data_IF_278296332878
#
_entry.id   IF_278296332878
#
_cell.length_a   1.000
_cell.length_b   1.000
_cell.length_c   1.000
_cell.angle_alpha   90.00
_cell.angle_beta   90.00
_cell.angle_gamma   90.00
#
_symmetry.space_group_name_H-M   'P 1'
#
loop_
_entity.id
_entity.type
_entity.pdbx_description
1 polymer ?
#
# COMPACT_ATOMS: atom_id res chain seq x y z
N UNK A 1 -37.92 -49.44 17.10
CA UNK A 1 -37.47 -47.93 17.02
C UNK A 1 -36.76 -47.96 17.61
N UNK A 2 -35.74 -48.13 18.02
CA UNK A 2 -34.35 -48.16 18.97
C UNK A 2 -33.49 -48.43 17.89
N UNK A 3 -33.37 -49.32 16.59
CA UNK A 3 -32.71 -49.20 15.60
C UNK A 3 -32.80 -47.91 14.69
N UNK A 4 -34.49 -47.15 14.17
CA UNK A 4 -34.31 -45.70 13.84
C UNK A 4 -33.53 -44.55 14.24
N UNK A 5 -33.59 -44.95 15.58
CA UNK A 5 -33.25 -43.31 16.25
C UNK A 5 -31.67 -43.47 16.41
N UNK A 6 -30.85 -44.85 16.05
CA UNK A 6 -29.35 -44.83 16.02
C UNK A 6 -28.94 -44.34 14.78
N UNK A 7 -29.84 -44.37 13.43
CA UNK A 7 -29.14 -43.95 12.28
C UNK A 7 -29.76 -42.21 12.08
N UNK A 8 -30.48 -41.59 13.03
CA UNK A 8 -30.69 -40.31 13.01
C UNK A 8 -29.57 -39.98 13.50
N UNK A 9 -29.35 -40.27 14.92
CA UNK A 9 -27.93 -39.77 15.29
C UNK A 9 -26.65 -39.62 14.64
N UNK A 10 -26.62 -40.50 13.39
CA UNK A 10 -25.36 -41.02 13.18
C UNK A 10 -25.60 -39.60 11.94
N UNK A 11 -26.45 -39.30 11.65
CA UNK A 11 -26.59 -38.31 10.68
C UNK A 11 -26.05 -37.24 11.16
N UNK A 12 -26.43 -36.70 12.06
CA UNK A 12 -26.20 -35.51 13.12
C UNK A 12 -25.04 -34.70 13.37
N UNK A 13 -23.84 -35.70 12.79
CA UNK A 13 -22.50 -35.51 13.28
C UNK A 13 -21.72 -35.60 11.94
N UNK A 14 -22.37 -35.75 10.64
CA UNK A 14 -21.66 -35.48 9.48
C UNK A 14 -21.29 -34.05 9.17
N UNK A 15 -21.94 -32.99 9.99
CA UNK A 15 -21.55 -31.68 9.45
C UNK A 15 -19.94 -31.42 9.74
N UNK A 16 -18.73 -32.11 9.16
CA UNK A 16 -17.69 -31.66 9.55
C UNK A 16 -17.81 -30.15 8.61
N UNK A 17 -17.62 -29.02 9.34
CA UNK A 17 -17.47 -27.94 8.59
C UNK A 17 -16.04 -28.21 7.81
N UNK A 18 -15.86 -28.32 6.25
CA UNK A 18 -14.86 -28.48 5.65
C UNK A 18 -14.07 -27.37 5.96
N UNK A 19 -13.41 -26.57 6.69
CA UNK A 19 -12.94 -25.38 6.81
C UNK A 19 -11.15 -26.09 5.72
N UNK A 20 -11.76 -25.54 4.50
CA UNK A 20 -10.88 -25.54 4.06
C UNK A 20 -9.38 -24.31 4.05
N UNK A 21 -8.62 -25.21 4.99
CA UNK A 21 -7.31 -24.13 5.33
C UNK A 21 -7.24 -24.37 3.52
N UNK A 22 -7.35 -23.36 2.95
CA UNK A 22 -6.82 -22.72 1.56
C UNK A 22 -5.70 -22.23 1.99
N UNK A 23 -4.15 -22.25 1.33
CA UNK A 23 -2.94 -22.20 1.09
C UNK A 23 -3.39 -20.60 0.53
N UNK A 24 -4.28 -19.42 0.49
CA UNK A 24 -4.08 -18.40 0.07
C UNK A 24 -2.52 -17.48 0.79
N UNK A 25 -2.17 -17.33 -0.83
CA UNK A 25 -1.67 -16.09 -1.21
C UNK A 25 -1.34 -15.48 -0.09
N UNK A 26 -0.18 -15.19 0.29
CA UNK A 26 0.18 -13.70 1.37
C UNK A 26 1.33 -13.04 0.37
N UNK A 27 0.75 -11.67 0.15
CA UNK A 27 1.57 -10.66 -0.34
C UNK A 27 2.22 -9.75 0.71
N UNK A 28 3.17 -8.80 0.52
CA UNK A 28 3.99 -7.90 1.57
C UNK A 28 4.59 -7.08 0.26
N UNK A 29 3.41 -5.79 0.57
CA UNK A 29 3.50 -4.52 0.18
C UNK A 29 4.55 -3.71 0.92
N UNK A 30 5.57 -2.92 0.10
CA UNK A 30 6.62 -2.67 0.70
C UNK A 30 7.01 -1.34 -0.07
N UNK A 31 7.01 -0.12 0.73
CA UNK A 31 7.31 0.78 -0.09
C UNK A 31 7.47 2.38 1.26
N UNK A 32 7.78 3.83 1.26
CA UNK A 32 8.12 4.51 2.09
C UNK A 32 6.93 5.57 1.96
N UNK A 33 7.34 6.43 2.68
CA UNK A 33 6.47 7.71 2.65
C UNK A 33 8.00 8.70 3.14
N UNK A 34 7.52 9.79 2.27
CA UNK A 34 8.67 11.48 2.38
C UNK A 34 7.55 12.48 2.39
N UNK A 35 8.43 13.28 3.04
CA UNK A 35 8.14 14.88 3.02
C UNK A 35 8.67 15.38 1.33
N UNK A 36 7.83 15.73 0.42
CA UNK A 36 8.76 16.49 -0.37
C UNK A 36 8.89 18.01 -0.11
N UNK A 37 9.97 17.88 0.01
CA UNK A 37 10.38 19.35 1.07
C UNK A 37 10.66 20.46 -0.42
N UNK A 38 10.33 20.25 -1.76
CA UNK A 38 10.67 21.19 -2.65
C UNK A 38 9.51 21.01 -3.65
N UNK A 39 8.49 20.12 -3.45
CA UNK A 39 7.04 20.00 -4.55
C UNK A 39 7.66 19.57 -5.73
N UNK A 40 9.15 18.42 -5.80
CA UNK A 40 9.59 17.86 -6.94
C UNK A 40 8.85 16.97 -7.40
N UNK A 41 7.96 16.16 -6.37
CA UNK A 41 7.36 15.08 -6.58
C UNK A 41 7.57 13.65 -6.52
N UNK A 42 9.03 13.88 -6.57
CA UNK A 42 10.01 12.36 -6.37
C UNK A 42 10.97 12.73 -5.36
N UNK A 43 11.72 11.61 -5.07
CA UNK A 43 13.04 11.68 -4.56
C UNK A 43 14.21 12.19 -4.76
N UNK A 44 14.35 13.04 -3.29
CA UNK A 44 16.11 14.00 -3.67
C UNK A 44 16.93 14.02 -2.50
N UNK A 45 17.99 14.48 -2.89
CA UNK A 45 18.65 13.97 -1.67
C UNK A 45 18.77 14.50 -0.48
N UNK A 46 17.78 15.91 -0.39
CA UNK A 46 17.21 16.38 0.51
C UNK A 46 16.02 15.77 1.11
N UNK A 47 15.78 14.88 0.46
CA UNK A 47 14.04 13.76 1.05
C UNK A 47 14.58 13.60 2.28
N UNK A 48 13.34 14.02 3.50
CA UNK A 48 12.94 13.49 4.42
C UNK A 48 11.84 12.62 4.74
N UNK A 49 12.39 10.98 5.17
CA UNK A 49 11.35 9.97 5.53
C UNK A 49 10.63 10.08 6.58
N UNK A 50 9.24 10.38 6.22
CA UNK A 50 8.22 10.44 7.27
C UNK A 50 8.07 9.46 8.48
N UNK A 51 8.05 9.58 9.41
CA UNK A 51 8.03 8.11 10.27
C UNK A 51 6.48 8.34 10.95
N UNK A 52 5.38 7.49 10.88
CA UNK A 52 4.29 7.26 11.25
C UNK A 52 3.15 8.05 10.30
N UNK A 53 3.66 8.18 9.48
CA UNK A 53 2.56 8.27 8.33
C UNK A 53 1.56 6.94 7.85
N UNK A 54 0.14 7.78 7.92
CA UNK A 54 -0.49 6.42 8.02
C UNK A 54 -0.98 6.35 6.12
N UNK A 55 -0.91 4.90 5.31
CA UNK A 55 -1.36 4.29 4.50
C UNK A 55 -2.56 3.60 4.48
N UNK A 56 -2.62 3.61 3.11
CA UNK A 56 -3.57 2.10 3.15
C UNK A 56 -3.28 1.43 1.60
N UNK A 57 -3.76 -0.24 1.98
CA UNK A 57 -3.65 -0.52 0.50
C UNK A 57 -5.55 -1.02 0.11
N UNK A 58 -5.72 0.34 -1.13
CA UNK A 58 -6.85 -0.20 -1.44
C UNK A 58 -6.98 -0.91 -2.83
N UNK A 59 -7.82 -1.76 -2.89
CA UNK A 59 -7.86 -2.37 -4.25
C UNK A 59 -9.60 -2.22 -4.52
N UNK A 60 -9.46 -1.80 -5.66
CA UNK A 60 -10.96 -1.97 -6.45
C UNK A 60 -11.09 -2.84 -7.23
N UNK A 61 -12.96 -3.58 -7.71
CA UNK A 61 -12.62 -4.15 -8.64
C UNK A 61 -13.12 -3.71 -10.03
N UNK A 62 -11.69 -4.41 -10.90
CA UNK A 62 -11.57 -3.73 -12.03
C UNK A 62 -12.97 -2.92 -13.00
N UNK A 63 -13.86 -3.99 -13.13
CA UNK A 63 -14.96 -3.57 -14.28
C UNK A 63 -16.19 -2.50 -13.08
N UNK A 64 -16.50 -3.22 -11.97
CA UNK A 64 -17.21 -2.28 -11.22
C UNK A 64 -16.78 -1.11 -10.59
N UNK A 65 -15.25 -0.82 -10.24
CA UNK A 65 -14.95 0.10 -9.36
C UNK A 65 -15.47 0.19 -8.31
N UNK A 66 -15.89 -0.72 -7.31
CA UNK A 66 -16.44 -0.98 -6.04
C UNK A 66 -15.12 -1.05 -5.35
N UNK A 67 -14.51 -0.30 -4.36
CA UNK A 67 -13.50 -0.52 -2.97
C UNK A 67 -14.51 -2.13 -2.73
N UNK A 68 -13.22 -2.97 -2.84
CA UNK A 68 -13.32 -4.42 -2.19
C UNK A 68 -12.25 -4.57 -0.94
N UNK A 69 -11.52 -4.17 -0.83
CA UNK A 69 -10.98 -3.91 0.11
C UNK A 69 -9.61 -2.58 1.05
N UNK A 70 -9.68 -2.59 2.10
CA UNK A 70 -8.92 -1.33 2.45
C UNK A 70 -8.26 -2.06 3.51
N UNK A 71 -6.83 -2.02 3.52
CA UNK A 71 -5.93 -2.53 4.39
C UNK A 71 -4.71 -1.52 5.09
N UNK A 72 -5.36 -0.68 6.29
CA UNK A 72 -4.21 0.13 6.37
C UNK A 72 -2.96 -0.12 7.56
N UNK A 73 -1.89 0.73 7.36
CA UNK A 73 -0.43 0.34 8.28
C UNK A 73 -0.05 1.90 8.41
N UNK A 74 1.13 1.85 9.25
CA UNK A 74 1.92 3.18 9.12
C UNK A 74 3.17 2.69 8.89
N UNK A 75 3.46 3.79 8.43
CA UNK A 75 5.64 3.58 8.63
C UNK A 75 6.17 3.78 9.65
N UNK A 76 7.07 2.95 9.64
CA UNK A 76 8.24 2.76 10.99
C UNK A 76 8.96 4.04 11.26
N UNK A 77 10.07 3.78 11.71
CA UNK A 77 11.23 5.04 12.32
C UNK A 77 11.83 5.50 11.15
N UNK A 78 11.85 4.78 10.45
CA UNK A 78 12.58 5.11 9.14
C UNK A 78 11.93 5.66 7.69
N UNK A 79 10.38 5.85 7.79
CA UNK A 79 9.70 5.95 6.86
C UNK A 79 9.20 5.11 6.11
N UNK A 80 9.68 3.52 6.46
CA UNK A 80 9.06 2.01 5.80
C UNK A 80 8.08 1.74 6.01
N UNK A 81 7.07 0.97 5.18
CA UNK A 81 6.17 -0.01 5.51
C UNK A 81 6.67 -0.96 4.49
N UNK A 82 5.65 -2.33 5.31
CA UNK A 82 5.49 -3.87 5.08
C UNK A 82 4.23 -4.13 5.61
N UNK A 83 3.52 -3.99 4.52
CA UNK A 83 1.95 -4.53 4.52
C UNK A 83 1.35 -5.54 4.28
N UNK A 84 1.14 -7.02 4.94
CA UNK A 84 0.36 -7.95 4.56
C UNK A 84 -0.97 -7.93 4.36
N UNK A 85 -0.89 -8.39 2.85
CA UNK A 85 -1.94 -8.52 2.10
C UNK A 85 -2.04 -9.87 1.58
N UNK A 86 -3.87 -10.46 2.49
CA UNK A 86 -4.25 -12.26 1.99
C UNK A 86 -4.87 -12.11 0.99
N UNK A 87 -5.09 -12.87 -0.04
CA UNK A 87 -5.55 -13.54 -0.67
C UNK A 87 -5.63 -13.20 -2.04
N UNK A 88 -5.59 -13.60 -3.19
CA UNK A 88 -5.28 -13.28 -4.61
C UNK A 88 -6.58 -12.17 -5.41
N UNK A 89 -5.67 -11.50 -5.68
CA UNK A 89 -6.50 -9.69 -6.00
C UNK A 89 -6.74 -10.14 -7.50
N UNK A 90 -6.52 -11.45 -8.07
CA UNK A 90 -6.48 -10.99 -9.75
C UNK A 90 -7.91 -10.09 -10.46
N UNK A 91 -9.06 -9.59 -9.96
CA UNK A 91 -10.31 -9.19 -10.60
C UNK A 91 -9.75 -7.24 -9.92
N UNK A 92 -9.00 -7.40 -9.55
CA UNK A 92 -8.95 -5.99 -8.39
C UNK A 92 -7.72 -4.87 -9.12
N UNK A 93 -7.87 -4.05 -9.02
CA UNK A 93 -6.66 -2.73 -8.92
C UNK A 93 -6.30 -2.45 -7.97
N UNK A 94 -5.30 -3.03 -7.46
CA UNK A 94 -4.77 -2.45 -5.74
C UNK A 94 -4.05 -1.10 -5.95
N UNK A 95 -3.96 -0.27 -5.07
CA UNK A 95 -3.06 0.74 -4.87
C UNK A 95 -2.58 1.05 -3.51
N UNK A 96 -1.55 1.42 -3.11
CA UNK A 96 -1.14 1.88 -2.10
C UNK A 96 -1.59 3.39 -2.10
N UNK A 97 -2.18 4.31 -1.12
CA UNK A 97 -2.63 5.75 -1.10
C UNK A 97 -2.42 5.96 0.22
N UNK A 98 -1.87 7.53 0.36
CA UNK A 98 -1.67 8.48 0.88
C UNK A 98 -2.98 8.58 1.99
N UNK A 99 -2.89 8.60 3.47
CA UNK A 99 -4.13 8.78 4.10
C UNK A 99 -4.16 9.86 4.72
N UNK A 100 -2.89 9.65 5.56
CA UNK A 100 -2.37 10.94 6.90
C UNK A 100 -0.92 11.55 6.94
N UNK A 101 -0.02 12.39 7.26
CA UNK A 101 1.15 12.59 8.53
C UNK A 101 1.05 12.98 9.04
N UNK A 102 1.79 12.58 10.36
CA UNK A 102 2.00 13.00 11.83
C UNK A 102 2.61 14.69 11.80
N UNK A 103 3.07 14.79 10.57
CA UNK A 103 4.24 16.14 10.70
C UNK A 103 2.96 17.04 10.03
N UNK A 104 3.19 18.40 11.00
CA UNK A 104 2.11 19.76 11.12
C UNK A 104 2.56 20.24 9.47
N UNK A 105 3.81 20.33 9.51
CA UNK A 105 4.07 20.95 8.34
C UNK A 105 4.73 19.96 6.92
N UNK A 106 4.03 19.27 7.22
CA UNK A 106 4.47 18.19 5.62
C UNK A 106 2.73 16.90 5.48
N UNK A 107 2.24 17.84 5.44
CA UNK A 107 0.71 16.80 5.61
C UNK A 107 -0.38 17.32 4.23
N UNK A 108 0.19 17.57 3.54
CA UNK A 108 -0.25 18.35 1.94
C UNK A 108 -0.64 16.92 1.46
N UNK A 109 -1.98 16.61 0.78
CA UNK A 109 -2.10 15.43 -0.54
C UNK A 109 -1.55 16.10 -1.70
N UNK A 110 -1.15 15.61 -2.40
CA UNK A 110 -0.83 15.97 -3.92
C UNK A 110 -1.10 14.95 -4.83
N UNK A 111 -2.90 15.81 -5.09
CA UNK A 111 -3.65 14.35 -5.82
C UNK A 111 -2.95 14.21 -7.02
N UNK A 112 -3.15 12.80 -7.29
CA UNK A 112 -2.66 12.57 -8.73
C UNK A 112 -1.20 11.89 -8.66
N UNK A 113 -0.50 12.27 -7.57
CA UNK A 113 1.09 11.94 -7.17
C UNK A 113 0.61 10.95 -5.63
N UNK A 114 -0.39 10.62 -4.76
CA UNK A 114 -1.26 10.28 -3.78
C UNK A 114 -0.88 8.48 -3.73
N UNK A 115 -1.32 8.03 -4.50
CA UNK A 115 -0.68 6.90 -5.22
C UNK A 115 -0.32 5.61 -5.59
N UNK A 116 0.39 4.60 -5.54
CA UNK A 116 1.15 3.71 -6.32
C UNK A 116 0.17 2.43 -6.78
N UNK A 117 0.45 2.01 -8.11
CA UNK A 117 -0.47 0.44 -8.52
C UNK A 117 0.55 -0.56 -7.63
N UNK A 118 0.08 -1.85 -7.30
CA UNK A 118 0.68 -2.69 -6.91
C UNK A 118 0.18 -4.04 -7.78
N UNK A 119 0.26 -5.03 -7.91
CA UNK A 119 0.09 -6.30 -8.82
C UNK A 119 -0.26 -7.48 -7.50
N UNK A 120 -1.54 -7.94 -7.24
CA UNK A 120 -1.73 -8.68 -5.72
C UNK A 120 -2.02 -10.27 -6.42
N UNK A 121 -1.25 -10.40 -7.27
CA UNK A 121 -1.55 -12.03 -8.00
C UNK A 121 -0.81 -12.82 -7.91
N UNK A 122 -1.11 -13.94 -8.43
CA UNK A 122 0.13 -15.06 -8.52
C UNK A 122 -0.08 -15.47 -10.22
N UNK A 123 -1.50 -14.72 -10.23
CA UNK A 123 -1.21 -15.28 -12.34
C UNK A 123 -0.03 -14.04 -12.86
N UNK A 124 1.12 -13.80 -12.69
CA UNK A 124 1.68 -12.59 -12.53
C UNK A 124 3.60 -13.21 -13.62
N UNK A 125 3.90 -14.44 -13.52
CA UNK A 125 5.16 -14.70 -13.54
C UNK A 125 5.98 -14.23 -12.50
N UNK A 126 6.04 -13.51 -11.44
CA UNK A 126 6.39 -13.52 -10.49
C UNK A 126 7.00 -14.84 -9.30
N UNK A 127 8.24 -14.59 -9.21
CA UNK A 127 8.67 -15.70 -8.41
C UNK A 127 8.55 -15.63 -6.76
N UNK A 128 8.03 -14.57 -6.36
CA UNK A 128 7.92 -14.02 -5.14
C UNK A 128 6.71 -13.68 -5.01
N UNK A 129 6.37 -13.00 -3.32
CA UNK A 129 4.74 -12.04 -3.41
C UNK A 129 5.13 -10.99 -2.58
N UNK A 130 6.61 -10.67 -2.66
CA UNK A 130 6.72 -8.93 -2.45
C UNK A 130 6.37 -8.14 -3.73
N UNK A 131 6.27 -6.46 -3.07
CA UNK A 131 5.56 -5.98 -4.29
C UNK A 131 6.02 -4.44 -3.57
N UNK A 132 6.95 -3.90 -4.75
CA UNK A 132 7.46 -2.74 -4.29
C UNK A 132 6.94 -1.73 -5.05
N UNK A 133 6.07 -0.86 -3.72
CA UNK A 133 5.13 0.52 -4.24
C UNK A 133 6.21 1.85 -4.37
N UNK A 134 5.97 2.95 -5.74
CA UNK A 134 6.45 3.91 -5.66
C UNK A 134 6.54 4.57 -4.32
N UNK A 135 7.43 5.12 -4.06
CA UNK A 135 7.95 6.17 -2.79
C UNK A 135 6.82 7.28 -3.16
N UNK A 136 6.03 7.41 -1.87
CA UNK A 136 4.51 8.60 -2.00
C UNK A 136 4.85 9.67 -0.78
N UNK A 137 4.46 11.34 -1.48
CA UNK A 137 5.18 11.96 -0.57
C UNK A 137 3.93 12.80 -0.55
N UNK A 138 4.14 13.50 0.95
CA UNK A 138 3.41 14.88 1.38
C UNK A 138 3.91 15.90 1.11
N UNK A 139 3.46 16.88 1.03
CA UNK A 139 3.97 17.95 0.56
C UNK A 139 4.37 18.80 1.43
N UNK A 140 5.49 19.55 1.98
CA UNK A 140 5.29 20.27 2.72
C UNK A 140 4.54 21.53 2.69
N UNK A 141 4.37 22.60 3.77
CA UNK A 141 3.74 23.56 3.58
C UNK A 141 3.90 24.63 2.79
N UNK A 142 5.30 25.07 2.79
CA UNK A 142 6.32 25.67 2.19
C UNK A 142 7.52 25.00 1.64
N UNK A 143 8.13 25.65 0.54
CA UNK A 143 9.39 24.64 0.15
C UNK A 143 10.39 25.13 0.55
N UNK A 144 11.67 24.40 1.03
CA UNK A 144 12.97 25.11 1.75
C UNK A 144 13.80 25.91 0.91
N UNK A 145 14.09 27.21 1.59
CA UNK A 145 14.80 28.09 0.98
C UNK A 145 15.72 28.26 0.11
N UNK A 146 16.20 26.88 0.16
CA UNK A 146 17.54 26.47 -1.08
C UNK A 146 16.79 25.46 -2.47
N UNK A 147 15.55 25.53 -2.59
CA UNK A 147 14.78 24.96 -3.49
C UNK A 147 14.78 25.38 -4.85
N UNK A 148 14.58 26.50 -4.77
CA UNK A 148 15.19 27.01 -6.62
C UNK A 148 16.47 26.73 -7.13
N UNK A 149 17.53 26.98 -6.15
CA UNK A 149 18.76 26.71 -7.04
C UNK A 149 18.69 25.07 -7.15
N UNK A 150 18.41 24.17 -6.23
CA UNK A 150 18.64 23.25 -6.04
C UNK A 150 17.43 22.70 -6.87
N UNK A 151 16.61 22.96 -7.56
CA UNK A 151 15.72 22.46 -8.85
C UNK A 151 16.48 23.13 -9.77
N UNK A 152 17.05 24.28 -10.22
CA UNK A 152 17.46 24.80 -11.09
C UNK A 152 18.70 23.58 -11.69
N UNK A 153 19.64 23.29 -10.66
CA UNK A 153 20.91 22.62 -10.62
C UNK A 153 20.42 20.92 -10.88
N UNK A 154 19.26 20.82 -10.51
CA UNK A 154 19.19 18.98 -10.97
C UNK A 154 18.71 19.21 -12.05
N UNK A 155 17.82 19.89 -12.77
CA UNK A 155 17.25 20.66 -14.09
C UNK A 155 18.81 20.50 -15.15
N UNK A 156 19.74 20.97 -15.10
CA UNK A 156 20.83 20.99 -15.58
C UNK A 156 20.79 22.82 -16.40
N UNK A 157 19.90 24.10 -15.54
CA UNK A 157 19.85 24.90 -15.49
C UNK A 157 20.21 26.30 -15.00
N UNK A 158 21.52 25.36 -14.00
CA UNK A 158 22.41 26.48 -13.03
C UNK A 158 23.61 26.98 -13.90
N UNK A 159 23.63 28.03 -13.55
CA UNK A 159 24.66 28.91 -14.42
C UNK A 159 26.29 27.83 -14.43
N UNK A 160 27.18 27.81 -15.40
CA UNK A 160 28.40 27.41 -15.01
C UNK A 160 29.15 28.37 -14.06
N UNK A 161 29.95 27.83 -13.61
CA UNK A 161 30.28 28.41 -13.17
C UNK A 161 31.95 28.95 -13.27
#
# INVERSE_FOLDING_TARGET
>A
MTKIVFIVALCLFSSIILVASGNYPIFFVVGRVYCDTCHAGFETNITEYISGAMIKVECTHFTTGNIEHNIYDVTDSTGNYKIEVADDHEEEICEVVLVASPLTNCHKINHGRDRAQVVLSTNTGMSNNVRFANSLGFLKDEPLPMCEKFLRDYYGLGEEA
#
